data_IF_988550910173
#
_entry.id   IF_988550910173
#
_cell.length_a   1.000
_cell.length_b   1.000
_cell.length_c   1.000
_cell.angle_alpha   90.00
_cell.angle_beta   90.00
_cell.angle_gamma   90.00
#
_symmetry.space_group_name_H-M   'P 1'
#
loop_
_entity.id
_entity.type
_entity.pdbx_description
1 polymer ?
#
# COMPACT_ATOMS: atom_id res chain seq x y z
N UNK A 1 -5.67 15.90 -26.20
CA UNK A 1 -5.45 14.96 -25.06
C UNK A 1 -5.15 13.48 -24.90
N UNK A 2 -4.04 12.93 -24.95
CA UNK A 2 -4.08 11.17 -25.18
C UNK A 2 -4.38 10.95 -23.75
N UNK A 3 -5.07 10.05 -23.46
CA UNK A 3 -5.49 9.48 -22.51
C UNK A 3 -4.35 8.95 -22.11
N UNK A 4 -3.86 8.94 -20.44
CA UNK A 4 -2.63 8.22 -20.50
C UNK A 4 -3.14 6.64 -20.32
N UNK A 5 -2.30 5.36 -20.45
CA UNK A 5 -2.61 4.11 -19.98
C UNK A 5 -2.89 3.90 -18.80
N UNK A 6 -4.04 3.30 -18.54
CA UNK A 6 -4.13 2.78 -17.39
C UNK A 6 -3.67 1.67 -16.67
N UNK A 7 -3.21 0.88 -16.80
CA UNK A 7 -2.19 0.43 -16.96
C UNK A 7 -0.66 1.18 -16.21
N UNK A 8 -0.13 1.75 -16.39
CA UNK A 8 0.86 3.19 -16.41
C UNK A 8 0.66 4.04 -14.88
N UNK A 9 -0.92 4.42 -15.10
CA UNK A 9 -1.27 5.10 -14.11
C UNK A 9 -1.17 4.33 -12.45
N UNK A 10 -2.15 3.15 -12.95
CA UNK A 10 -1.90 2.25 -11.76
C UNK A 10 -0.80 1.64 -11.19
N UNK A 11 0.13 1.40 -12.02
CA UNK A 11 1.61 1.06 -11.75
C UNK A 11 2.06 1.53 -10.93
N UNK A 12 1.80 3.27 -11.45
CA UNK A 12 2.83 4.54 -10.59
C UNK A 12 1.77 4.91 -8.94
N UNK A 13 0.35 4.18 -9.28
CA UNK A 13 -0.25 4.40 -7.75
C UNK A 13 0.13 3.31 -7.07
N UNK A 14 0.41 1.83 -6.90
CA UNK A 14 1.31 0.71 -6.42
C UNK A 14 2.43 1.22 -5.86
N UNK A 15 3.19 2.09 -6.71
CA UNK A 15 4.61 2.49 -6.55
C UNK A 15 4.71 3.46 -5.70
N UNK A 16 3.87 4.44 -5.75
CA UNK A 16 3.51 5.73 -4.52
C UNK A 16 2.71 5.16 -3.39
N UNK A 17 1.97 3.99 -3.23
CA UNK A 17 1.54 3.69 -1.94
C UNK A 17 2.89 2.35 -1.44
N UNK A 18 3.72 1.66 -2.50
CA UNK A 18 4.42 1.26 -1.79
C UNK A 18 5.66 2.03 -0.42
N UNK A 19 5.38 3.20 -1.09
CA UNK A 19 6.66 4.11 -0.76
C UNK A 19 5.65 4.39 0.78
N UNK A 20 4.55 5.20 0.84
CA UNK A 20 3.44 4.93 1.63
C UNK A 20 3.75 3.88 2.89
N UNK A 21 3.73 2.84 2.56
CA UNK A 21 3.53 1.83 3.30
C UNK A 21 5.35 1.57 4.15
N UNK A 22 5.84 1.75 3.48
CA UNK A 22 7.58 1.94 4.10
C UNK A 22 7.65 2.67 4.80
N UNK A 23 6.70 3.77 4.93
CA UNK A 23 6.82 4.99 5.97
C UNK A 23 6.25 4.66 7.34
N UNK A 24 4.99 3.87 6.64
CA UNK A 24 4.27 3.12 8.01
C UNK A 24 4.78 1.96 8.75
N UNK A 25 5.36 1.22 8.13
CA UNK A 25 6.11 -0.02 8.79
C UNK A 25 7.25 0.82 9.65
N UNK A 26 8.05 1.78 9.10
CA UNK A 26 8.68 2.23 10.07
C UNK A 26 8.40 2.72 11.36
N UNK A 27 7.64 3.35 10.93
CA UNK A 27 6.54 4.02 12.45
C UNK A 27 5.69 2.95 13.30
N UNK A 28 5.95 2.18 12.66
CA UNK A 28 5.19 0.79 13.20
C UNK A 28 6.40 0.33 14.18
N UNK A 29 6.77 -0.25 13.30
CA UNK A 29 8.28 -0.91 14.74
C UNK A 29 8.51 -0.02 15.33
N UNK A 30 8.70 1.72 15.33
CA UNK A 30 9.68 2.31 16.53
C UNK A 30 8.12 2.37 17.28
N UNK A 31 7.38 2.41 17.20
CA UNK A 31 5.53 2.19 17.94
C UNK A 31 5.85 1.22 19.19
N UNK A 32 6.39 -0.51 18.46
CA UNK A 32 6.29 -1.17 19.45
C UNK A 32 7.59 -1.47 20.29
N UNK A 33 8.75 -0.70 19.83
CA UNK A 33 9.46 -0.42 20.86
C UNK A 33 9.88 0.65 21.66
N UNK A 34 9.16 1.92 21.77
CA UNK A 34 9.14 2.97 22.12
C UNK A 34 7.90 2.47 23.51
N UNK A 35 7.16 1.15 23.65
CA UNK A 35 6.63 1.24 25.26
C UNK A 35 5.78 2.01 25.80
N UNK A 36 5.09 2.42 25.36
CA UNK A 36 4.04 3.50 26.34
C UNK A 36 2.61 3.48 26.30
N UNK A 37 1.80 4.00 27.60
CA UNK A 37 0.23 3.55 26.97
C UNK A 37 -0.04 5.02 26.11
N UNK A 38 0.63 5.69 25.85
CA UNK A 38 -0.30 6.98 25.22
C UNK A 38 0.17 6.25 23.24
N UNK A 39 1.67 4.98 22.94
CA UNK A 39 1.30 4.46 22.00
C UNK A 39 0.73 3.24 21.39
N UNK A 40 -0.46 3.00 22.05
CA UNK A 40 -1.01 1.92 22.11
C UNK A 40 -2.27 2.23 21.31
N UNK A 41 -2.86 3.11 21.23
CA UNK A 41 -3.93 3.82 20.38
C UNK A 41 -3.55 3.90 19.09
N UNK A 42 -1.86 4.69 18.81
CA UNK A 42 -1.41 5.20 17.95
C UNK A 42 -0.94 3.58 17.44
N UNK A 43 -0.16 2.59 17.87
CA UNK A 43 0.18 1.55 17.62
C UNK A 43 -1.16 0.93 16.76
N UNK A 44 -2.32 0.77 17.21
CA UNK A 44 -3.48 -0.06 16.59
C UNK A 44 -3.79 0.95 15.24
N UNK A 45 -3.70 2.20 15.72
CA UNK A 45 -4.11 2.94 14.17
C UNK A 45 -3.17 2.62 13.07
N UNK A 46 -1.92 2.73 13.56
CA UNK A 46 -0.83 2.45 12.43
C UNK A 46 -0.63 1.24 12.12
N UNK A 47 -1.25 0.49 12.81
CA UNK A 47 -1.34 -1.31 12.18
C UNK A 47 -2.53 -1.43 11.54
N UNK A 48 -3.48 -0.45 11.42
CA UNK A 48 -4.74 -1.04 10.62
C UNK A 48 -4.73 -0.13 9.70
N UNK A 49 -3.65 0.61 9.72
CA UNK A 49 -3.39 1.74 7.99
C UNK A 49 -2.53 0.65 7.33
N UNK A 50 -1.76 0.29 7.65
CA UNK A 50 -0.48 -0.17 7.48
C UNK A 50 -1.79 -1.59 6.70
N UNK A 51 -2.54 -2.26 7.23
CA UNK A 51 -3.08 -3.59 6.77
C UNK A 51 -3.98 -3.20 5.63
N UNK A 52 -4.89 -1.99 5.75
CA UNK A 52 -5.46 -0.91 4.89
C UNK A 52 -4.77 -1.28 3.65
N UNK A 53 -3.95 -0.89 3.68
CA UNK A 53 -2.54 -0.26 2.42
C UNK A 53 -2.72 -1.37 2.00
N UNK A 54 -1.84 -2.27 2.76
CA UNK A 54 -1.20 -3.32 2.16
C UNK A 54 -2.35 -3.83 1.05
N UNK A 55 -3.82 -4.22 1.86
CA UNK A 55 -4.85 -4.72 0.98
C UNK A 55 -5.09 -4.44 -0.58
N UNK A 56 -5.23 -3.02 -0.34
CA UNK A 56 -5.27 -2.18 -1.36
C UNK A 56 -4.56 -2.52 -2.53
N UNK A 57 -3.08 -2.28 -2.05
CA UNK A 57 -1.98 -2.93 -3.05
C UNK A 57 -2.04 -4.65 -3.76
N UNK A 58 -2.47 -5.42 -2.73
CA UNK A 58 -2.97 -6.72 -3.25
C UNK A 58 -3.63 -6.77 -4.61
N UNK A 59 -4.74 -5.89 -3.96
CA UNK A 59 -6.20 -6.15 -5.19
C UNK A 59 -5.57 -5.26 -6.30
N UNK A 60 -5.00 -3.89 -6.14
CA UNK A 60 -4.45 -3.37 -7.47
C UNK A 60 -3.31 -4.20 -8.30
N UNK A 61 -2.58 -5.11 -7.39
CA UNK A 61 -1.79 -6.29 -8.07
C UNK A 61 -2.26 -7.26 -8.69
N UNK A 62 -3.57 -7.67 -8.34
CA UNK A 62 -4.55 -8.63 -8.95
C UNK A 62 -5.10 -8.10 -10.03
N UNK A 63 -5.59 -6.93 -10.30
CA UNK A 63 -6.16 -6.15 -11.23
C UNK A 63 -5.28 -6.10 -12.58
N UNK A 64 -3.89 -5.52 -12.39
CA UNK A 64 -2.52 -5.78 -13.42
C UNK A 64 -2.24 -7.13 -13.63
N UNK A 65 -2.38 -7.61 -12.76
CA UNK A 65 -1.82 -9.30 -13.19
C UNK A 65 -2.80 -9.67 -14.04
N UNK A 66 -4.71 -9.65 -13.92
CA UNK A 66 -5.18 -9.69 -14.80
C UNK A 66 -5.26 -8.80 -16.49
N UNK A 67 -5.17 -7.38 -16.00
CA UNK A 67 -4.96 -6.63 -17.62
C UNK A 67 -3.63 -7.92 -18.32
N UNK A 68 -2.67 -7.81 -17.72
CA UNK A 68 -1.48 -8.57 -18.74
C UNK A 68 -2.15 -9.94 -19.52
N UNK A 69 -2.89 -10.63 -18.61
CA UNK A 69 -3.22 -11.96 -18.90
C UNK A 69 -4.09 -11.88 -20.02
N UNK A 70 -5.14 -10.88 -20.15
CA UNK A 70 -5.79 -9.95 -21.20
C UNK A 70 -5.11 -10.27 -22.64
N UNK A 71 -3.38 -9.68 -22.32
CA UNK A 71 -2.74 -9.50 -23.74
C UNK A 71 -2.36 -10.50 -24.47
N UNK A 72 -2.10 -12.08 -23.64
CA UNK A 72 -1.30 -13.03 -24.11
C UNK A 72 -2.80 -13.58 -24.69
N UNK A 73 -3.59 -13.63 -25.05
CA UNK A 73 -4.27 -14.42 -25.94
C UNK A 73 -4.89 -13.59 -27.31
#
# INVERSE_FOLDING_TARGET
MSVEDPFFVVKEEVQKAILVVKNLFARWTDLQEGGGMSSHEELEYTTNELRNSLRSIEWDLEDLEETVDILDY
#
